data_IF_989800992221
#
_entry.id   IF_989800992221
#
_cell.length_a   1.000
_cell.length_b   1.000
_cell.length_c   1.000
_cell.angle_alpha   90.00
_cell.angle_beta   90.00
_cell.angle_gamma   90.00
#
_symmetry.space_group_name_H-M   'P 1'
#
loop_
_entity.id
_entity.type
_entity.pdbx_description
1 polymer ?
#
# COMPACT_ATOMS: atom_id res chain seq x y z
N UNK A 1 -6.64 7.60 -21.86
CA UNK A 1 -8.25 7.22 -21.59
C UNK A 1 -8.60 6.64 -20.63
N UNK A 2 -8.49 5.15 -20.92
CA UNK A 2 -8.22 3.79 -19.90
C UNK A 2 -7.19 4.06 -18.65
N UNK A 3 -5.80 4.94 -18.99
CA UNK A 3 -4.97 5.25 -17.66
C UNK A 3 -6.23 5.75 -16.84
N UNK A 4 -6.16 6.81 -17.54
CA UNK A 4 -6.80 8.15 -16.41
C UNK A 4 -8.11 7.14 -15.38
N UNK A 5 -8.88 7.13 -16.65
CA UNK A 5 -10.13 6.81 -15.50
C UNK A 5 -10.69 5.31 -15.17
N UNK A 6 -9.44 4.40 -15.62
CA UNK A 6 -9.44 3.02 -14.94
C UNK A 6 -8.70 2.77 -13.98
N UNK A 7 -7.13 2.83 -14.67
CA UNK A 7 -6.30 2.81 -13.43
C UNK A 7 -5.95 3.70 -12.07
N UNK A 8 -6.17 5.11 -13.02
CA UNK A 8 -6.49 5.95 -12.04
C UNK A 8 -7.68 6.39 -11.25
N UNK A 9 -9.06 5.23 -11.44
CA UNK A 9 -10.03 5.48 -10.66
C UNK A 9 -9.83 5.58 -9.24
N UNK A 10 -9.22 4.92 -8.47
CA UNK A 10 -8.97 5.11 -6.81
C UNK A 10 -8.71 6.52 -6.32
N UNK A 11 -7.62 7.48 -7.19
CA UNK A 11 -7.27 8.63 -6.67
C UNK A 11 -8.44 9.09 -6.94
N UNK A 12 -9.43 9.15 -7.92
CA UNK A 12 -10.51 9.70 -8.00
C UNK A 12 -11.51 9.74 -7.06
N UNK A 13 -11.62 8.36 -6.51
CA UNK A 13 -12.35 7.98 -5.15
C UNK A 13 -12.50 8.64 -4.08
N UNK A 14 -10.47 8.34 -3.64
CA UNK A 14 -9.91 9.38 -2.65
C UNK A 14 -9.92 10.73 -2.47
N UNK A 15 -9.98 11.15 -3.69
CA UNK A 15 -9.90 12.96 -3.91
C UNK A 15 -11.22 13.03 -3.63
N UNK A 16 -12.38 11.84 -4.05
CA UNK A 16 -13.80 12.74 -3.90
C UNK A 16 -14.06 12.76 -1.60
N UNK A 17 -13.94 11.66 -1.58
CA UNK A 17 -13.37 11.40 -0.03
C UNK A 17 -13.07 12.52 0.74
N UNK A 18 -11.42 12.84 0.72
CA UNK A 18 -10.94 13.62 1.31
C UNK A 18 -11.55 15.29 1.22
N UNK A 19 -12.25 15.21 -0.18
CA UNK A 19 -12.97 16.79 -0.28
C UNK A 19 -14.24 17.11 0.67
N UNK A 20 -14.67 15.41 0.85
CA UNK A 20 -15.95 15.71 1.11
C UNK A 20 -15.73 16.03 2.83
N UNK A 21 -14.56 15.50 3.33
CA UNK A 21 -14.18 15.61 4.41
C UNK A 21 -13.27 16.83 4.67
N UNK A 22 -13.40 17.68 3.75
CA UNK A 22 -12.75 19.26 4.27
C UNK A 22 -11.36 19.22 4.30
N UNK A 23 -10.52 18.23 3.46
CA UNK A 23 -9.05 17.85 3.75
C UNK A 23 -8.52 17.33 2.26
N UNK A 24 -7.37 17.97 2.17
CA UNK A 24 -6.19 17.15 0.61
C UNK A 24 -5.58 16.71 1.12
N UNK A 25 -5.05 15.67 0.15
CA UNK A 25 -4.37 14.20 0.50
C UNK A 25 -3.83 14.07 -0.71
N UNK A 26 -2.70 13.31 -1.08
CA UNK A 26 -2.02 12.81 -1.82
C UNK A 26 -3.02 12.91 -3.07
N UNK A 27 -4.37 12.15 -2.69
CA UNK A 27 -5.00 11.48 -4.41
C UNK A 27 -5.75 12.61 -4.30
N UNK A 28 -5.80 13.71 -3.98
CA UNK A 28 -6.34 15.18 -4.15
C UNK A 28 -5.33 15.70 -5.05
N UNK A 29 -4.20 16.17 -4.93
CA UNK A 29 -2.86 16.16 -5.94
C UNK A 29 -2.96 15.57 -7.19
N UNK A 30 -3.05 13.98 -7.38
CA UNK A 30 -2.77 13.37 -7.90
C UNK A 30 -4.30 13.28 -9.18
N UNK A 31 -5.25 13.20 -8.52
CA UNK A 31 -6.60 13.63 -9.27
C UNK A 31 -6.43 15.43 -9.91
N UNK A 32 -6.00 16.83 -9.42
CA UNK A 32 -6.04 17.44 -9.88
C UNK A 32 -5.49 17.72 -11.40
N UNK A 33 -4.18 17.21 -10.65
CA UNK A 33 -2.88 17.30 -12.16
C UNK A 33 -3.52 16.92 -13.04
N UNK A 34 -3.29 15.42 -12.86
CA UNK A 34 -3.87 14.76 -13.92
C UNK A 34 -4.79 15.11 -14.88
N UNK A 35 -5.44 15.31 -14.04
CA UNK A 35 -7.39 15.97 -14.71
C UNK A 35 -7.29 16.78 -15.45
N UNK A 36 -6.49 18.30 -14.91
CA UNK A 36 -6.05 19.36 -15.49
C UNK A 36 -5.09 19.34 -17.17
N UNK A 37 -4.28 18.09 -16.77
CA UNK A 37 -3.80 18.12 -18.19
C UNK A 37 -4.32 17.21 -19.25
N UNK A 38 -5.20 16.15 -18.72
CA UNK A 38 -6.71 15.73 -19.63
C UNK A 38 -7.45 16.55 -20.57
N UNK A 39 -7.96 17.30 -19.20
CA UNK A 39 -9.22 18.37 -19.97
C UNK A 39 -8.21 19.91 -20.75
N UNK A 40 -7.44 20.11 -20.51
CA UNK A 40 -6.83 21.05 -21.12
C UNK A 40 -6.17 20.35 -22.92
N UNK A 41 -6.06 19.04 -22.68
CA UNK A 41 -5.30 18.25 -24.11
C UNK A 41 -6.86 18.20 -24.69
N UNK A 42 -8.13 17.84 -23.75
CA UNK A 42 -9.26 17.84 -24.73
C UNK A 42 -9.80 19.26 -25.19
N UNK A 43 -9.55 20.52 -24.89
CA UNK A 43 -9.38 21.51 -25.00
C UNK A 43 -9.08 21.46 -26.46
N UNK A 44 -7.99 21.71 -26.42
CA UNK A 44 -6.87 21.52 -28.08
C UNK A 44 -7.29 20.66 -28.56
N UNK A 45 -8.04 19.29 -28.20
CA UNK A 45 -7.96 18.71 -29.47
C UNK A 45 -8.99 18.79 -30.74
N UNK A 46 -10.33 19.59 -29.27
CA UNK A 46 -11.66 19.96 -29.90
C UNK A 46 -11.11 21.19 -30.61
N UNK A 47 -10.04 21.82 -30.81
CA UNK A 47 -9.87 22.86 -31.83
C UNK A 47 -10.61 24.10 -31.06
N UNK A 48 -10.99 24.23 -29.92
CA UNK A 48 -10.96 25.49 -29.25
C UNK A 48 -9.96 26.58 -28.92
N UNK A 49 -8.91 25.98 -28.26
CA UNK A 49 -7.81 26.36 -28.26
C UNK A 49 -6.37 25.86 -29.01
N UNK A 50 -5.31 26.93 -29.53
CA UNK A 50 -4.75 26.46 -30.06
C UNK A 50 -3.31 25.74 -28.83
N UNK A 51 -2.14 24.56 -29.27
CA UNK A 51 -1.96 23.99 -27.82
C UNK A 51 -1.25 22.40 -28.21
N UNK A 52 -0.08 22.38 -27.38
CA UNK A 52 0.33 20.68 -27.67
C UNK A 52 -0.61 19.96 -26.55
N UNK A 53 -0.64 18.89 -27.30
CA UNK A 53 -1.54 17.66 -25.94
C UNK A 53 -0.67 17.10 -25.06
N UNK A 54 -1.11 17.14 -23.76
CA UNK A 54 -0.42 16.75 -22.46
C UNK A 54 -2.00 15.17 -22.39
N UNK A 55 -2.37 14.66 -23.22
CA UNK A 55 -2.70 13.07 -22.76
C UNK A 55 -1.66 12.25 -21.86
N UNK A 56 -0.21 11.73 -23.13
CA UNK A 56 0.79 11.41 -21.76
C UNK A 56 1.08 12.20 -21.15
N UNK A 57 1.09 13.13 -20.70
CA UNK A 57 1.85 13.54 -19.27
C UNK A 57 0.59 12.93 -18.27
N UNK A 58 -0.35 13.16 -18.35
CA UNK A 58 -1.56 12.42 -17.49
C UNK A 58 -1.07 11.33 -17.16
N UNK A 59 -1.24 10.30 -18.38
CA UNK A 59 -0.78 8.76 -17.95
C UNK A 59 0.17 8.45 -17.60
N UNK A 60 1.57 9.33 -17.61
CA UNK A 60 2.74 8.99 -17.39
C UNK A 60 2.45 9.22 -15.67
N UNK A 61 2.44 10.57 -14.94
CA UNK A 61 1.90 10.39 -14.05
C UNK A 61 0.97 9.65 -13.35
N UNK A 62 0.05 8.99 -13.58
CA UNK A 62 -0.76 8.27 -13.16
C UNK A 62 0.01 6.64 -12.93
N UNK A 63 0.98 6.64 -14.12
CA UNK A 63 1.61 5.43 -14.15
C UNK A 63 2.62 5.30 -13.18
N UNK A 64 3.61 6.23 -12.93
CA UNK A 64 4.25 5.89 -12.02
C UNK A 64 4.54 6.64 -10.54
N UNK A 65 3.35 6.84 -10.51
CA UNK A 65 2.24 6.97 -8.93
C UNK A 65 2.19 5.77 -8.63
N UNK A 66 1.01 4.81 -9.32
CA UNK A 66 0.75 3.83 -9.37
C UNK A 66 1.62 2.39 -9.47
N UNK A 67 2.89 2.67 -9.83
CA UNK A 67 4.06 1.38 -9.54
C UNK A 67 4.99 1.68 -8.56
N UNK A 68 5.15 3.21 -7.87
CA UNK A 68 5.52 3.73 -6.77
C UNK A 68 4.98 2.34 -5.50
N UNK A 69 3.22 3.15 -5.97
CA UNK A 69 2.50 2.08 -4.36
C UNK A 69 2.33 0.97 -3.90
N UNK A 70 3.11 0.37 -5.33
CA UNK A 70 2.88 -0.94 -5.59
C UNK A 70 4.35 -1.67 -5.64
N UNK A 71 5.43 -0.87 -5.72
CA UNK A 71 6.73 -1.49 -5.20
C UNK A 71 6.68 -1.04 -3.80
N UNK A 72 6.18 -0.16 -3.07
CA UNK A 72 6.13 -0.03 -1.42
C UNK A 72 5.10 -0.72 -1.18
N UNK A 73 4.06 -1.63 -1.52
CA UNK A 73 3.26 -2.42 -0.90
C UNK A 73 4.48 -4.14 -1.03
N UNK A 74 4.92 -4.08 -2.65
CA UNK A 74 5.74 -5.27 -1.99
C UNK A 74 6.74 -4.93 -1.36
N UNK A 75 7.44 -3.83 -0.84
CA UNK A 75 8.41 -3.80 0.00
C UNK A 75 8.10 -3.99 1.73
N UNK A 76 7.23 -3.87 2.20
CA UNK A 76 6.00 -3.72 3.30
C UNK A 76 5.94 -5.07 3.09
N UNK A 77 5.19 -5.51 2.01
CA UNK A 77 5.10 -7.45 2.07
C UNK A 77 6.43 -8.53 2.57
N UNK A 78 7.44 -8.08 1.89
CA UNK A 78 8.00 -8.79 1.89
C UNK A 78 8.99 -8.65 3.83
N UNK A 79 9.05 -7.69 4.61
CA UNK A 79 9.66 -7.21 5.92
C UNK A 79 8.31 -7.93 6.75
N UNK A 80 6.98 -7.99 6.46
CA UNK A 80 6.03 -8.26 6.68
C UNK A 80 5.98 -9.79 6.97
N UNK A 81 6.11 -10.60 6.06
CA UNK A 81 6.52 -11.99 6.22
C UNK A 81 7.95 -12.66 7.04
N UNK A 82 9.24 -11.52 6.45
CA UNK A 82 10.14 -11.65 7.67
C UNK A 82 10.22 -11.65 8.78
N UNK A 83 9.14 -10.46 9.67
CA UNK A 83 8.62 -11.22 11.02
C UNK A 83 7.90 -12.20 11.07
N UNK A 84 6.72 -12.52 10.33
CA UNK A 84 6.05 -13.54 10.60
C UNK A 84 6.73 -15.04 10.56
N UNK A 85 7.86 -14.93 9.79
CA UNK A 85 8.90 -16.24 9.82
C UNK A 85 9.41 -16.10 10.92
N UNK A 86 10.40 -15.33 11.84
CA UNK A 86 10.83 -14.92 13.44
C UNK A 86 9.97 -14.96 14.31
N UNK A 87 8.46 -14.50 14.28
CA UNK A 87 7.41 -15.13 14.96
C UNK A 87 7.22 -16.72 14.88
N UNK A 88 6.99 -17.29 13.91
CA UNK A 88 7.02 -18.89 13.44
C UNK A 88 8.02 -19.69 14.00
N UNK A 89 9.27 -19.31 14.68
CA UNK A 89 10.36 -19.70 14.87
C UNK A 89 10.85 -19.63 16.88
N UNK A 90 9.33 -19.28 17.11
CA UNK A 90 9.63 -19.34 19.12
C UNK A 90 8.53 -20.87 19.06
N UNK A 91 9.57 -21.41 20.31
CA UNK A 91 8.63 -22.85 20.69
C UNK A 91 7.75 -22.65 20.90
N UNK A 92 6.34 -23.49 20.98
CA UNK A 92 5.55 -23.39 21.38
C UNK A 92 4.65 -24.70 22.92
N UNK A 93 5.96 -25.66 22.81
CA UNK A 93 6.48 -26.30 23.72
C UNK A 93 7.68 -26.41 24.08
N UNK A 94 7.87 -26.64 25.70
CA UNK A 94 9.10 -26.92 26.28
C UNK A 94 8.63 -28.43 26.66
N UNK A 95 9.71 -29.17 27.32
CA UNK A 95 9.99 -30.61 28.01
C UNK A 95 10.73 -29.96 29.44
N UNK A 96 10.25 -30.07 30.35
CA UNK A 96 11.00 -29.45 31.60
C UNK A 96 10.84 -30.96 32.47
N UNK A 97 11.99 -31.21 33.42
CA UNK A 97 11.84 -32.12 34.60
C UNK A 97 10.96 -31.21 35.93
N UNK A 98 10.08 -31.78 36.28
CA UNK A 98 9.40 -31.48 37.55
C UNK A 98 9.17 -32.52 38.65
N UNK A 99 9.25 -32.66 39.66
CA UNK A 99 9.39 -33.98 40.41
C UNK A 99 9.99 -35.07 40.07
N UNK A 100 11.13 -35.05 39.28
CA UNK A 100 11.99 -35.73 38.67
C UNK A 100 11.43 -36.61 37.86
N UNK A 101 10.21 -35.85 36.98
CA UNK A 101 9.36 -36.59 35.92
C UNK A 101 9.97 -35.43 34.78
N UNK A 102 10.10 -35.99 33.58
CA UNK A 102 9.92 -35.13 31.95
C UNK A 102 8.23 -35.03 31.52
N UNK A 103 8.04 -33.71 31.71
CA UNK A 103 6.74 -33.21 31.02
C UNK A 103 6.80 -32.36 29.68
N UNK A 104 6.06 -32.36 28.94
CA UNK A 104 5.93 -31.52 27.81
C UNK A 104 4.64 -30.78 28.07
N UNK A 105 5.11 -29.18 28.37
CA UNK A 105 4.22 -28.27 28.76
C UNK A 105 4.24 -26.93 27.83
N UNK A 106 3.37 -26.32 27.57
CA UNK A 106 3.26 -25.07 26.65
C UNK A 106 4.29 -23.76 26.76
N UNK A 107 5.43 -23.30 25.95
CA UNK A 107 6.55 -22.96 26.37
C UNK A 107 6.11 -21.59 27.20
N UNK A 108 5.09 -20.77 27.26
CA UNK A 108 4.33 -19.78 28.08
C UNK A 108 4.12 -20.14 30.15
N UNK A 109 4.16 -21.20 29.68
CA UNK A 109 4.43 -21.91 31.03
C UNK A 109 5.60 -22.16 32.30
N UNK A 110 6.37 -22.27 30.82
CA UNK A 110 7.86 -22.93 31.43
C UNK A 110 7.93 -21.66 32.45
N UNK A 111 8.62 -21.90 33.93
CA UNK A 111 9.13 -20.81 34.79
C UNK A 111 10.50 -20.69 35.08
N UNK A 112 10.65 -19.70 35.46
CA UNK A 112 12.47 -19.53 36.13
C UNK A 112 12.55 -20.25 36.84
N UNK A 113 13.96 -21.46 36.56
CA UNK A 113 14.16 -22.47 37.60
C UNK A 113 13.82 -23.83 37.34
N UNK A 114 12.77 -24.20 35.99
CA UNK A 114 12.80 -25.19 35.46
C UNK A 114 14.25 -25.42 34.93
N UNK A 115 14.24 -26.94 34.80
CA UNK A 115 15.23 -27.60 34.22
C UNK A 115 14.68 -28.25 32.70
N UNK A 116 15.03 -27.19 31.66
CA UNK A 116 14.31 -27.57 30.43
C UNK A 116 14.99 -28.36 29.53
#
# INVERSE_FOLDING_TARGET
TPVQFYVGWDYYVGSYKALRNGSANMDVLIAMGSSAAYFYSLVVVLGLIPGNTYFETSAVIITLIKLGKYLEAKAKGQTSEAIKKLMGLRAKTARVIRDGEEVEIPADEVQVGDIV
#
